data_IF_309182368059
#
_entry.id   IF_309182368059
#
_cell.length_a   1.000
_cell.length_b   1.000
_cell.length_c   1.000
_cell.angle_alpha   90.00
_cell.angle_beta   90.00
_cell.angle_gamma   90.00
#
_symmetry.space_group_name_H-M   'P 1'
#
loop_
_entity.id
_entity.type
_entity.pdbx_description
1 polymer ?
#
# COMPACT_ATOMS: atom_id res chain seq x y z
N UNK A 1 70.42 -32.75 17.54
CA UNK A 1 70.29 -31.30 16.66
C UNK A 1 68.91 -31.31 15.64
N UNK A 2 67.81 -31.11 16.36
CA UNK A 2 66.75 -29.90 14.93
C UNK A 2 65.52 -29.60 16.12
N UNK A 3 65.95 -27.68 16.35
CA UNK A 3 64.45 -27.54 16.93
C UNK A 3 63.57 -27.15 16.05
N UNK A 4 62.78 -27.06 16.44
CA UNK A 4 61.45 -25.88 15.45
C UNK A 4 60.61 -26.00 16.70
N UNK A 5 60.30 -24.69 16.39
CA UNK A 5 59.43 -23.51 17.42
C UNK A 5 57.90 -23.81 16.95
N UNK A 6 57.36 -24.00 18.52
CA UNK A 6 55.83 -23.43 18.77
C UNK A 6 54.94 -22.58 17.74
N UNK A 7 53.59 -23.45 17.85
CA UNK A 7 52.99 -22.66 17.13
C UNK A 7 51.40 -22.94 18.01
N UNK A 8 50.83 -22.78 19.06
CA UNK A 8 49.66 -22.72 19.67
C UNK A 8 49.07 -21.87 19.09
N UNK A 9 47.51 -22.30 18.48
CA UNK A 9 46.60 -21.57 18.00
C UNK A 9 45.35 -21.99 19.06
N UNK A 10 44.75 -21.39 19.85
CA UNK A 10 43.09 -21.72 20.84
C UNK A 10 42.96 -20.39 20.04
N UNK A 11 41.21 -20.76 18.93
CA UNK A 11 40.67 -19.70 18.96
C UNK A 11 39.55 -19.97 18.52
N UNK A 12 38.41 -19.86 19.58
CA UNK A 12 37.12 -19.45 20.10
C UNK A 12 36.47 -20.20 18.70
N UNK A 13 34.92 -21.48 19.56
CA UNK A 13 33.30 -21.30 18.82
C UNK A 13 33.21 -20.23 18.45
N UNK A 14 32.64 -20.03 17.08
CA UNK A 14 31.83 -19.18 16.81
C UNK A 14 30.13 -19.95 16.34
N UNK A 15 29.31 -19.83 17.01
CA UNK A 15 28.23 -20.58 16.98
C UNK A 15 27.42 -18.54 16.33
N UNK A 16 27.18 -18.02 15.04
CA UNK A 16 26.59 -17.27 14.49
C UNK A 16 25.47 -18.71 13.59
N UNK A 17 24.49 -18.58 14.23
CA UNK A 17 23.40 -17.34 14.97
C UNK A 17 22.90 -16.74 13.08
N UNK A 18 22.59 -17.54 12.86
CA UNK A 18 21.57 -16.96 11.08
C UNK A 18 20.19 -17.88 11.46
N UNK A 19 19.14 -17.26 12.79
CA UNK A 19 18.25 -17.53 12.70
C UNK A 19 17.14 -16.15 12.11
N UNK A 20 17.18 -17.03 10.42
CA UNK A 20 16.42 -16.42 9.72
C UNK A 20 15.21 -15.95 10.15
N UNK A 21 15.34 -14.61 10.58
CA UNK A 21 14.40 -14.28 11.36
C UNK A 21 13.40 -13.48 9.67
N UNK A 22 12.38 -14.59 9.28
CA UNK A 22 11.45 -14.20 8.15
C UNK A 22 10.88 -13.12 8.86
N UNK A 23 11.38 -11.66 8.91
CA UNK A 23 10.12 -10.93 9.07
C UNK A 23 9.03 -11.01 8.10
N UNK A 24 7.97 -11.42 8.55
CA UNK A 24 6.63 -11.42 8.10
C UNK A 24 6.05 -10.10 9.14
N UNK A 25 6.72 -8.89 8.62
CA UNK A 25 5.79 -7.70 8.65
C UNK A 25 4.06 -8.08 8.36
N UNK A 26 3.63 -8.68 9.53
CA UNK A 26 1.99 -8.77 9.70
C UNK A 26 1.57 -7.35 9.96
N UNK A 27 1.44 -6.35 8.79
CA UNK A 27 0.80 -4.88 8.59
C UNK A 27 -0.91 -5.59 9.20
N UNK A 28 -0.82 -4.57 10.55
CA UNK A 28 -1.92 -5.34 11.67
C UNK A 28 -3.13 -5.34 10.82
N UNK A 29 -4.31 -6.34 10.75
CA UNK A 29 -5.59 -6.47 10.34
C UNK A 29 -6.37 -5.08 10.28
N UNK A 30 -6.25 -4.36 9.43
CA UNK A 30 -7.09 -2.75 8.86
C UNK A 30 -8.43 -3.42 8.65
N UNK A 31 -9.32 -2.25 8.83
CA UNK A 31 -10.87 -2.78 8.36
C UNK A 31 -10.33 -3.05 7.51
N UNK A 32 -11.09 -4.28 6.61
CA UNK A 32 -11.24 -4.40 5.10
C UNK A 32 -12.42 -3.51 4.61
N UNK A 33 -11.96 -3.00 3.75
CA UNK A 33 -13.32 -2.11 2.95
C UNK A 33 -13.24 -2.51 1.46
N UNK A 34 -14.40 -2.41 1.54
CA UNK A 34 -15.44 -3.50 0.52
C UNK A 34 -15.50 -1.95 -0.63
N UNK A 35 -15.32 -2.09 -1.90
CA UNK A 35 -15.42 -0.87 -2.77
C UNK A 35 -17.57 -0.55 -3.11
N UNK A 36 -18.03 -1.54 -2.42
CA UNK A 36 -19.86 -1.17 -2.68
C UNK A 36 -20.01 -0.16 -1.86
N UNK A 37 -18.93 -0.05 -0.53
CA UNK A 37 -19.13 0.69 0.35
C UNK A 37 -18.76 2.10 0.20
N UNK A 38 -17.82 2.16 -0.57
CA UNK A 38 -17.05 3.56 -1.15
C UNK A 38 -18.03 4.23 -2.25
N UNK A 39 -19.06 3.14 -3.04
CA UNK A 39 -19.82 3.36 -4.13
C UNK A 39 -20.84 3.92 -3.76
N UNK A 40 -21.44 3.96 -2.05
CA UNK A 40 -22.50 4.58 -1.38
C UNK A 40 -22.43 6.09 -1.14
N UNK A 41 -21.32 6.54 -1.11
CA UNK A 41 -20.73 7.84 -0.65
C UNK A 41 -21.63 8.82 -1.59
N UNK A 42 -22.44 9.87 -1.51
CA UNK A 42 -22.98 10.60 -1.94
C UNK A 42 -21.90 11.69 -2.50
N UNK A 43 -20.83 12.10 -3.64
CA UNK A 43 -20.09 12.63 -3.89
C UNK A 43 -20.17 13.72 -4.63
N UNK A 44 -21.81 13.78 -5.31
CA UNK A 44 -22.39 15.49 -5.55
C UNK A 44 -22.83 16.50 -4.80
N UNK A 45 -23.29 15.33 -3.18
CA UNK A 45 -23.67 16.30 -2.06
C UNK A 45 -23.14 16.35 -0.95
N UNK A 46 -21.45 15.98 -1.27
CA UNK A 46 -20.48 15.66 -0.16
C UNK A 46 -20.63 15.15 0.81
N UNK A 47 -21.73 13.99 1.03
CA UNK A 47 -22.43 13.50 1.90
C UNK A 47 -22.23 11.84 2.23
N UNK A 48 -21.36 11.65 3.15
CA UNK A 48 -21.01 9.78 3.18
C UNK A 48 -21.75 9.38 4.09
N UNK A 49 -22.52 8.08 4.33
CA UNK A 49 -22.87 6.83 5.29
C UNK A 49 -22.33 7.18 6.72
N UNK A 50 -23.28 6.50 7.14
CA UNK A 50 -22.75 6.37 8.50
C UNK A 50 -21.68 5.40 8.59
N UNK A 51 -21.67 4.28 7.95
CA UNK A 51 -20.72 3.47 7.76
C UNK A 51 -19.02 3.86 7.30
N UNK A 52 -19.35 4.89 6.44
CA UNK A 52 -18.03 5.09 5.65
C UNK A 52 -17.51 6.50 6.67
N UNK A 53 -18.64 6.80 7.70
CA UNK A 53 -18.06 7.69 8.72
C UNK A 53 -17.15 6.87 9.85
N UNK A 54 -18.06 6.46 10.22
CA UNK A 54 -17.41 4.94 11.32
C UNK A 54 -15.49 4.70 11.11
N UNK A 55 -15.50 4.39 9.53
CA UNK A 55 -14.13 4.07 8.52
C UNK A 55 -13.06 5.61 8.75
N UNK A 56 -13.54 6.58 9.01
CA UNK A 56 -12.95 8.06 8.57
C UNK A 56 -11.60 7.71 9.42
N UNK A 57 -10.21 8.14 9.52
CA UNK A 57 -9.65 8.06 10.31
C UNK A 57 -8.78 6.56 10.88
N UNK A 58 -9.53 5.71 10.26
CA UNK A 58 -8.88 4.40 10.76
C UNK A 58 -8.02 3.34 10.28
N UNK A 59 -7.21 2.81 10.50
CA UNK A 59 -6.43 1.61 9.74
C UNK A 59 -7.27 0.77 8.58
N UNK A 60 -7.35 0.92 7.23
CA UNK A 60 -8.18 0.19 6.49
C UNK A 60 -7.16 -1.05 5.73
N UNK A 61 -7.76 -1.85 4.88
CA UNK A 61 -7.02 -3.02 3.85
C UNK A 61 -7.72 -2.82 2.67
N UNK A 62 -8.13 -2.48 1.29
CA UNK A 62 -8.47 -2.43 0.14
C UNK A 62 -7.70 -2.63 -1.04
N UNK A 63 -8.12 -3.69 -1.64
CA UNK A 63 -7.85 -4.58 -2.47
C UNK A 63 -8.01 -3.75 -3.87
N UNK A 64 -7.48 -3.39 -4.94
CA UNK A 64 -7.39 -3.07 -5.94
C UNK A 64 -6.34 -2.86 -7.32
N UNK A 65 -6.24 -1.91 -8.15
CA UNK A 65 -5.62 -1.70 -8.63
C UNK A 65 -4.72 -0.33 -9.14
N UNK A 66 -3.38 -0.66 -9.21
CA UNK A 66 -2.41 0.50 -9.13
C UNK A 66 -2.15 1.47 -10.02
N UNK A 67 -2.77 2.94 -10.52
CA UNK A 67 -2.76 3.57 -11.83
C UNK A 67 -1.74 4.54 -11.06
N UNK A 68 -0.40 4.64 -11.25
CA UNK A 68 0.55 5.48 -10.75
C UNK A 68 0.20 7.10 -11.47
N UNK A 69 1.06 7.70 -10.49
CA UNK A 69 0.68 9.44 -10.89
C UNK A 69 2.31 9.91 -11.40
N UNK A 70 2.95 9.67 -11.59
CA UNK A 70 4.17 9.27 -11.51
C UNK A 70 5.06 8.62 -12.67
N UNK A 71 5.46 9.36 -13.66
CA UNK A 71 5.98 8.65 -15.03
C UNK A 71 7.31 8.23 -15.21
N UNK A 72 7.67 8.28 -13.98
CA UNK A 72 9.27 7.85 -14.39
C UNK A 72 9.79 7.13 -13.19
N UNK A 73 9.26 6.89 -12.01
CA UNK A 73 9.88 6.58 -10.84
C UNK A 73 10.18 4.84 -10.78
N UNK A 74 10.87 4.38 -10.28
CA UNK A 74 11.23 2.68 -9.98
C UNK A 74 10.52 2.47 -8.58
N UNK A 75 10.18 3.25 -7.97
CA UNK A 75 8.98 3.49 -6.43
C UNK A 75 8.19 4.29 -6.84
N UNK A 76 6.91 4.01 -6.87
CA UNK A 76 5.76 4.92 -6.70
C UNK A 76 5.68 5.33 -5.29
N UNK A 77 5.63 6.32 -5.40
CA UNK A 77 5.01 7.38 -3.90
C UNK A 77 3.37 7.92 -4.16
N UNK A 78 3.00 8.29 -4.93
CA UNK A 78 1.19 8.73 -5.22
C UNK A 78 1.15 7.82 -6.41
N UNK A 79 -0.13 7.36 -6.29
CA UNK A 79 -0.37 6.81 -7.17
C UNK A 79 -2.53 6.73 -6.55
N UNK A 80 -3.44 6.49 -8.17
CA UNK A 80 -4.95 6.04 -7.70
C UNK A 80 -5.22 4.50 -7.72
N UNK A 81 -5.68 4.06 -6.41
CA UNK A 81 -6.26 2.98 -6.40
C UNK A 81 -7.40 2.93 -7.15
N UNK A 82 -7.81 1.80 -7.87
CA UNK A 82 -9.25 1.51 -8.68
C UNK A 82 -9.87 0.27 -7.93
N UNK A 83 -10.50 -0.52 -8.45
CA UNK A 83 -11.62 -1.57 -7.97
C UNK A 83 -11.37 -2.44 -9.25
N UNK A 84 -10.95 -1.55 -11.07
CA UNK A 84 -10.51 -2.81 -11.72
C UNK A 84 -9.39 -1.81 -12.64
N UNK A 85 -8.65 -2.85 -13.66
CA UNK A 85 -7.75 -2.10 -14.26
C UNK A 85 -8.08 -1.38 -15.37
N UNK A 86 -9.43 -1.91 -16.13
CA UNK A 86 -10.31 -0.80 -16.69
C UNK A 86 -10.30 0.65 -16.59
N UNK A 87 -10.54 0.58 -15.34
CA UNK A 87 -11.12 2.04 -14.41
C UNK A 87 -10.64 3.48 -15.61
N UNK A 88 -9.18 3.75 -15.80
CA UNK A 88 -8.60 4.71 -16.21
C UNK A 88 -8.28 4.61 -17.78
N UNK A 89 -8.49 3.44 -18.90
CA UNK A 89 -8.09 3.88 -20.09
C UNK A 89 -9.66 3.67 -21.14
N UNK A 90 -10.57 4.42 -20.41
CA UNK A 90 -11.05 4.89 -21.16
C UNK A 90 -11.73 6.44 -20.43
N UNK A 91 -12.58 7.47 -21.21
CA UNK A 91 -13.15 8.77 -20.56
C UNK A 91 -14.71 8.49 -21.16
N UNK A 92 -15.51 8.85 -20.25
CA UNK A 92 -15.18 10.11 -18.58
C UNK A 92 -14.11 8.87 -18.15
N UNK A 93 -13.29 9.54 -17.17
CA UNK A 93 -12.43 8.78 -15.80
C UNK A 93 -13.57 8.64 -14.89
N UNK A 94 -13.44 7.35 -13.68
CA UNK A 94 -14.61 6.88 -12.51
C UNK A 94 -14.69 8.48 -11.80
N UNK A 95 -16.08 7.99 -11.38
CA UNK A 95 -16.75 9.05 -10.50
C UNK A 95 -16.10 8.85 -9.29
N UNK A 96 -15.72 10.19 -8.75
CA UNK A 96 -15.34 10.47 -7.64
C UNK A 96 -14.79 9.46 -6.47
N UNK A 97 -15.74 8.43 -5.91
CA UNK A 97 -16.42 7.21 -5.03
C UNK A 97 -15.77 6.11 -6.21
N UNK A 98 -15.09 6.03 -7.09
CA UNK A 98 -14.99 4.75 -7.45
C UNK A 98 -13.06 4.26 -7.55
N UNK A 99 -12.57 5.63 -6.84
CA UNK A 99 -11.28 5.99 -7.06
C UNK A 99 -10.92 6.55 -5.39
N UNK A 100 -9.64 5.61 -5.24
CA UNK A 100 -8.89 6.70 -3.73
C UNK A 100 -7.81 6.77 -4.05
N UNK A 101 -7.23 8.56 -3.63
CA UNK A 101 -5.50 8.52 -3.69
C UNK A 101 -4.88 8.12 -2.65
N UNK A 102 -4.01 7.54 -2.98
CA UNK A 102 -2.61 6.76 -2.11
C UNK A 102 -1.90 7.81 -2.51
N UNK A 103 -1.29 8.02 -0.71
CA UNK A 103 0.02 8.43 -0.58
C UNK A 103 0.94 8.06 0.17
N UNK A 104 2.27 7.08 -0.25
CA UNK A 104 2.79 6.38 0.42
C UNK A 104 3.74 6.82 1.37
N UNK A 105 3.56 6.35 3.16
CA UNK A 105 4.69 6.93 3.76
C UNK A 105 6.36 6.77 3.37
N UNK A 106 6.68 5.54 2.35
CA UNK A 106 7.80 4.98 1.73
C UNK A 106 7.31 4.34 0.57
N UNK A 107 8.26 5.11 -0.23
CA UNK A 107 7.92 4.15 -2.00
C UNK A 107 8.26 2.70 -2.14
N UNK A 108 7.27 2.68 -2.65
CA UNK A 108 7.06 1.13 -3.20
C UNK A 108 7.27 0.85 -4.61
N UNK A 109 7.79 -0.88 -4.79
CA UNK A 109 8.10 -1.39 -6.34
C UNK A 109 6.93 -1.10 -7.06
N UNK A 110 6.47 -0.59 -8.02
CA UNK A 110 5.79 -0.57 -9.07
C UNK A 110 4.97 -2.16 -9.08
N UNK A 111 4.02 -2.62 -8.75
CA UNK A 111 3.35 -3.21 -9.08
C UNK A 111 2.23 -2.92 -10.02
N UNK A 112 2.59 -3.20 -11.08
CA UNK A 112 1.30 -2.60 -12.27
C UNK A 112 1.14 -3.84 -12.90
N UNK A 113 -0.34 -3.77 -12.83
CA UNK A 113 -1.29 -4.96 -14.11
C UNK A 113 -1.57 -6.26 -12.75
N UNK A 114 -1.63 -6.27 -11.72
CA UNK A 114 -1.47 -7.44 -10.70
C UNK A 114 -2.71 -6.23 -9.60
N UNK A 115 -3.87 -7.14 -9.18
CA UNK A 115 -4.52 -6.68 -8.00
C UNK A 115 -3.42 -6.67 -6.45
N UNK A 116 -3.81 -5.39 -6.18
CA UNK A 116 -2.59 -5.79 -4.55
C UNK A 116 -3.71 -5.58 -3.08
N UNK A 117 -3.01 -5.57 -1.90
CA UNK A 117 -3.75 -4.97 -0.91
C UNK A 117 -2.92 -3.66 -0.77
N UNK A 118 -3.89 -2.57 -0.37
CA UNK A 118 -3.13 -1.35 0.15
C UNK A 118 -3.57 -1.17 1.56
N UNK A 119 -2.71 -0.64 2.10
CA UNK A 119 -2.72 -1.02 3.95
C UNK A 119 -2.70 0.38 3.98
N UNK A 120 -3.12 1.55 5.30
CA UNK A 120 -3.22 2.45 5.81
C UNK A 120 -4.35 3.26 6.33
N UNK A 121 -3.83 4.87 6.82
CA UNK A 121 -5.30 5.12 7.29
C UNK A 121 -6.09 5.66 6.59
N UNK A 122 -7.60 5.39 6.58
CA UNK A 122 -8.47 5.92 5.44
C UNK A 122 -8.92 7.60 5.88
N UNK A 123 -9.14 8.72 4.78
CA UNK A 123 -9.74 9.44 5.07
C UNK A 123 -11.09 10.20 3.78
N UNK A 124 -11.78 10.34 4.77
CA UNK A 124 -12.78 10.97 3.36
C UNK A 124 -12.91 12.33 3.21
N UNK A 125 -12.16 12.54 1.90
CA UNK A 125 -11.23 13.39 1.90
C UNK A 125 -11.35 14.21 -0.10
N UNK A 126 -11.94 14.99 -0.64
CA UNK A 126 -11.73 15.77 -1.95
C UNK A 126 -10.56 15.95 -2.43
N UNK A 127 -9.83 15.28 -2.74
CA UNK A 127 -8.52 15.51 -3.63
C UNK A 127 -8.58 15.60 -5.15
N UNK A 128 -8.13 16.70 -5.90
CA UNK A 128 -7.87 16.51 -7.67
C UNK A 128 -6.74 15.69 -7.49
N UNK A 129 -7.00 14.94 -8.57
CA UNK A 129 -5.47 13.99 -9.39
C UNK A 129 -5.76 14.89 -10.74
N UNK A 130 -5.22 14.44 -11.70
CA UNK A 130 -5.07 14.25 -12.86
C UNK A 130 -5.90 13.98 -14.06
N UNK A 131 -6.32 12.45 -12.98
CA UNK A 131 -7.74 11.54 -13.43
C UNK A 131 -9.48 12.62 -12.95
N UNK A 132 -9.23 13.60 -12.70
CA UNK A 132 -10.65 13.94 -11.45
C UNK A 132 -10.77 14.45 -10.48
N UNK A 133 -11.40 14.98 -9.66
CA UNK A 133 -11.65 14.55 -8.40
C UNK A 133 -11.82 12.90 -7.57
N UNK A 134 -11.34 12.82 -6.39
CA UNK A 134 -11.27 11.60 -5.88
C UNK A 134 -12.18 11.87 -4.51
N UNK A 135 -12.76 11.38 -3.84
CA UNK A 135 -13.48 11.04 -2.49
C UNK A 135 -12.76 10.56 -1.39
N UNK A 136 -11.75 9.78 -1.67
CA UNK A 136 -11.34 9.29 -0.58
C UNK A 136 -9.75 9.17 -0.62
N UNK A 137 -8.52 9.34 0.39
CA UNK A 137 -7.44 9.35 0.55
C UNK A 137 -7.34 8.03 1.82
N UNK A 138 -5.90 7.61 1.23
CA UNK A 138 -5.34 6.48 2.16
C UNK A 138 -3.74 7.37 2.23
N UNK A 139 -3.57 7.45 3.67
CA UNK A 139 -2.12 7.40 4.01
C UNK A 139 -1.48 5.97 4.12
N UNK A 140 -0.96 5.88 3.01
CA UNK A 140 -0.07 4.35 2.84
C UNK A 140 1.00 4.04 3.47
N UNK A 141 1.13 2.79 4.32
CA UNK A 141 1.71 2.27 4.91
C UNK A 141 2.31 0.67 4.50
N UNK A 142 1.53 -0.18 3.38
CA UNK A 142 2.13 -0.76 3.14
C UNK A 142 1.17 -1.57 2.14
N UNK A 143 2.04 -2.50 1.15
CA UNK A 143 0.99 -2.86 -0.39
C UNK A 143 1.26 -4.29 -0.47
N UNK A 144 0.66 -5.29 -0.39
CA UNK A 144 1.02 -6.82 -0.77
C UNK A 144 0.46 -7.27 -2.10
N UNK A 145 0.96 -8.16 -2.55
CA UNK A 145 0.15 -9.06 -3.21
C UNK A 145 -1.43 -9.19 -2.93
N UNK A 146 -2.60 -8.97 -3.71
CA UNK A 146 -3.35 -10.16 -3.58
C UNK A 146 -3.79 -11.64 -3.89
N UNK A 147 -3.83 -12.07 -2.68
CA UNK A 147 -3.94 -13.61 -2.48
C UNK A 147 -5.76 -14.22 -2.44
#
# INVERSE_FOLDING_TARGET
>A
MKWIFVALLVFSAAIGGGVYILSKSGHGAGIEVDWRLLGQMDYLANKPTTELQMIDGKNVKIPGFIVPLEDSQRLVTEFLLVPNPQACIHVPPPPPNQMVYVKMKKGVDAVVGAPVWVYGEFRISTTRSQYGEVSFEISGDAIEAYQ
#
